data_IF_178191197627
#
_entry.id   IF_178191197627
#
_cell.length_a   1.000
_cell.length_b   1.000
_cell.length_c   1.000
_cell.angle_alpha   90.00
_cell.angle_beta   90.00
_cell.angle_gamma   90.00
#
_symmetry.space_group_name_H-M   'P 1'
#
loop_
_entity.id
_entity.type
_entity.pdbx_description
1 polymer ?
#
# COMPACT_ATOMS: atom_id res chain seq x y z
N UNK A 1 1.90 -5.73 -8.84
CA UNK A 1 3.17 -6.53 -8.49
C UNK A 1 4.36 -6.71 -9.37
N UNK A 2 4.74 -5.58 -10.15
CA UNK A 2 5.95 -6.07 -11.43
C UNK A 2 7.45 -4.85 -10.81
N UNK A 3 7.09 -4.63 -9.44
CA UNK A 3 8.22 -3.79 -9.23
C UNK A 3 9.62 -4.13 -8.73
N UNK A 4 10.38 -4.13 -9.73
CA UNK A 4 12.07 -4.33 -9.67
C UNK A 4 13.18 -3.52 -8.31
N UNK A 5 12.91 -4.52 -7.47
CA UNK A 5 13.91 -3.93 -6.35
C UNK A 5 14.47 -5.08 -5.52
N UNK A 6 14.57 -6.26 -6.10
CA UNK A 6 15.56 -7.30 -5.54
C UNK A 6 16.21 -7.54 -6.26
N UNK A 7 17.68 -8.37 -6.13
CA UNK A 7 19.09 -7.99 -6.95
C UNK A 7 19.16 -9.48 -7.88
N UNK A 8 19.27 -9.36 -8.90
CA UNK A 8 19.59 -10.55 -9.86
C UNK A 8 21.02 -11.05 -9.58
N UNK A 9 21.73 -12.07 -10.44
CA UNK A 9 22.59 -12.61 -10.56
C UNK A 9 24.05 -11.81 -10.72
N UNK A 10 23.49 -10.49 -11.11
CA UNK A 10 24.60 -9.36 -11.91
C UNK A 10 25.35 -8.28 -11.02
N UNK A 11 24.00 -8.32 -9.16
CA UNK A 11 23.92 -7.22 -8.24
C UNK A 11 23.30 -6.33 -8.69
N UNK A 12 22.29 -6.36 -9.53
CA UNK A 12 21.48 -5.25 -10.11
C UNK A 12 19.96 -5.20 -9.46
N UNK A 13 19.30 -4.49 -9.07
CA UNK A 13 17.49 -4.63 -8.87
C UNK A 13 17.14 -4.58 -10.18
N UNK A 14 16.89 -5.97 -11.03
CA UNK A 14 15.89 -6.10 -12.02
C UNK A 14 14.82 -7.32 -11.73
N UNK A 15 14.78 -7.45 -10.75
CA UNK A 15 13.76 -9.01 -10.31
C UNK A 15 12.59 -8.21 -9.23
N UNK A 16 11.32 -8.49 -9.91
CA UNK A 16 10.20 -8.02 -8.86
C UNK A 16 9.79 -9.80 -7.94
N UNK A 17 9.12 -9.04 -6.78
CA UNK A 17 9.01 -10.44 -5.73
C UNK A 17 8.84 -11.80 -6.28
N UNK A 18 7.84 -11.73 -7.50
CA UNK A 18 7.41 -13.32 -7.94
C UNK A 18 9.10 -14.04 -8.15
N UNK A 19 9.97 -13.04 -9.38
CA UNK A 19 10.97 -13.94 -9.92
C UNK A 19 12.07 -13.98 -8.60
N UNK A 20 11.93 -13.06 -7.82
CA UNK A 20 13.03 -13.56 -6.43
C UNK A 20 12.01 -14.17 -5.34
N UNK A 21 10.76 -15.22 -5.54
CA UNK A 21 10.80 -15.93 -4.52
C UNK A 21 9.95 -15.15 -3.31
N UNK A 22 9.96 -14.02 -3.24
CA UNK A 22 9.70 -13.71 -1.84
C UNK A 22 8.30 -13.70 -1.60
N UNK A 23 8.05 -13.25 -0.42
CA UNK A 23 6.35 -13.16 0.06
C UNK A 23 6.38 -11.43 0.05
N UNK A 24 4.87 -11.54 0.78
CA UNK A 24 4.37 -10.21 0.96
C UNK A 24 3.88 -9.93 2.59
N UNK A 25 3.77 -8.74 3.49
CA UNK A 25 3.57 -8.37 4.20
C UNK A 25 2.59 -7.13 4.23
N UNK A 26 1.28 -7.58 4.42
CA UNK A 26 0.70 -6.22 4.34
C UNK A 26 -0.20 -5.86 6.03
N UNK A 27 0.46 -4.86 6.24
CA UNK A 27 0.33 -3.75 7.13
C UNK A 27 -0.61 -2.63 7.19
N UNK A 28 -1.59 -2.41 7.55
CA UNK A 28 -2.81 -1.02 7.46
C UNK A 28 -2.29 -0.40 7.85
N UNK A 29 -1.41 1.16 7.78
CA UNK A 29 -1.02 2.48 7.82
C UNK A 29 -1.70 3.56 7.47
N UNK A 30 -2.84 4.32 8.29
CA UNK A 30 -3.33 5.39 8.25
C UNK A 30 -2.50 6.50 8.17
N UNK A 31 -1.55 6.43 8.77
CA UNK A 31 -0.40 7.84 9.56
C UNK A 31 0.32 8.16 8.26
N UNK A 32 0.52 7.50 6.99
CA UNK A 32 1.41 7.56 5.92
C UNK A 32 0.34 8.87 5.18
N UNK A 33 -0.87 8.81 5.32
CA UNK A 33 -1.89 9.76 5.16
C UNK A 33 -1.85 11.27 5.48
N UNK A 34 -1.02 11.63 6.75
CA UNK A 34 -0.49 12.35 7.81
C UNK A 34 0.04 13.69 7.04
N UNK A 35 -0.77 14.86 6.98
CA UNK A 35 0.03 16.38 6.79
C UNK A 35 0.38 16.82 7.63
N UNK A 36 2.20 16.71 7.16
CA UNK A 36 2.85 17.29 8.59
C UNK A 36 3.66 18.92 8.33
N UNK A 37 2.86 19.04 7.14
CA UNK A 37 2.98 20.76 6.92
C UNK A 37 2.92 21.95 7.80
N UNK A 38 2.44 21.88 8.94
CA UNK A 38 1.66 22.71 9.31
C UNK A 38 1.81 22.62 11.61
N UNK A 39 3.17 22.74 12.52
CA UNK A 39 3.16 22.64 13.12
C UNK A 39 3.90 21.21 13.60
N UNK A 40 3.99 20.38 15.03
CA UNK A 40 4.15 19.60 15.26
C UNK A 40 3.89 17.99 15.48
N UNK A 41 2.36 18.60 15.75
CA UNK A 41 1.20 17.37 15.53
C UNK A 41 0.44 17.40 13.98
N UNK A 42 0.89 16.32 13.75
CA UNK A 42 0.45 16.03 12.22
C UNK A 42 -1.49 15.54 12.11
N UNK A 43 -2.28 16.43 11.45
CA UNK A 43 -3.11 15.98 10.91
C UNK A 43 -3.85 14.84 9.60
N UNK A 44 -4.24 13.88 10.24
CA UNK A 44 -4.54 12.71 9.42
C UNK A 44 -5.51 13.20 8.02
N UNK A 45 -5.11 13.02 6.99
CA UNK A 45 -6.21 12.45 5.85
C UNK A 45 -6.51 11.63 5.57
N UNK A 46 -6.78 10.49 6.56
CA UNK A 46 -7.34 9.32 5.90
C UNK A 46 -8.69 8.94 5.89
N UNK A 47 -9.20 7.83 5.13
CA UNK A 47 -10.55 7.48 5.10
C UNK A 47 -10.98 7.10 6.14
N UNK A 48 -12.40 7.59 6.96
CA UNK A 48 -12.68 6.60 7.63
C UNK A 48 -12.83 5.27 7.79
N UNK A 49 -12.84 4.37 9.01
CA UNK A 49 -12.55 2.97 9.00
C UNK A 49 -14.06 2.62 8.13
N UNK A 50 -15.14 2.69 7.74
CA UNK A 50 -16.03 2.22 7.24
C UNK A 50 -15.75 1.95 5.87
N UNK A 51 -15.27 3.06 5.32
CA UNK A 51 -14.08 3.29 3.98
C UNK A 51 -13.18 2.67 3.89
N UNK A 52 -12.22 2.35 4.48
CA UNK A 52 -10.83 2.22 4.83
C UNK A 52 -10.00 0.57 5.12
N UNK A 53 -11.49 -0.10 5.85
CA UNK A 53 -11.33 -1.35 6.17
C UNK A 53 -11.85 -2.26 4.76
N UNK A 54 -12.72 -2.01 4.12
CA UNK A 54 -13.24 -3.05 2.61
C UNK A 54 -11.98 -2.32 2.02
N UNK A 55 -11.68 -1.35 1.61
CA UNK A 55 -10.56 -0.91 0.57
C UNK A 55 -9.15 -1.79 0.67
N UNK A 56 -8.85 -1.84 2.68
CA UNK A 56 -7.55 -2.82 3.37
C UNK A 56 -7.69 -4.12 2.54
N UNK A 57 -8.96 -4.92 2.82
CA UNK A 57 -9.43 -6.26 2.64
C UNK A 57 -9.30 -6.48 0.89
N UNK A 58 -9.86 -5.92 0.33
CA UNK A 58 -9.95 -5.58 -1.35
C UNK A 58 -8.58 -6.10 -1.79
N UNK A 59 -7.77 -4.65 -1.24
CA UNK A 59 -6.39 -4.80 -1.51
C UNK A 59 -5.53 -5.94 -1.13
N UNK A 60 -5.97 -6.81 0.10
CA UNK A 60 -5.29 -7.97 0.63
C UNK A 60 -6.05 -9.26 -0.77
N UNK A 61 -6.88 -8.88 -0.72
CA UNK A 61 -7.78 -9.84 -1.99
C UNK A 61 -6.64 -10.28 -2.86
N UNK A 62 -6.77 -9.11 -4.00
CA UNK A 62 -6.43 -8.36 -4.89
C UNK A 62 -4.68 -9.21 -5.18
N UNK A 63 -3.70 -9.06 -3.74
CA UNK A 63 -2.47 -9.17 -3.69
C UNK A 63 -2.50 -11.36 -3.59
N UNK A 64 -3.25 -11.59 -2.95
CA UNK A 64 -3.42 -12.80 -2.95
C UNK A 64 -3.96 -13.89 -4.11
N UNK A 65 -4.69 -13.35 -4.79
CA UNK A 65 -5.29 -13.89 -6.24
C UNK A 65 -3.92 -13.33 -7.23
N UNK A 66 -3.14 -13.11 -7.35
CA UNK A 66 -1.71 -12.84 -8.33
C UNK A 66 -0.96 -14.14 -7.42
N UNK A 67 -0.93 -14.69 -6.38
CA UNK A 67 -0.50 -16.10 -6.23
C UNK A 67 0.19 -15.99 -5.66
N UNK A 68 1.18 -14.32 -4.77
CA UNK A 68 2.50 -14.63 -4.00
C UNK A 68 1.75 -14.97 -3.08
N UNK A 69 2.56 -15.61 -1.79
CA UNK A 69 2.31 -15.83 -0.45
C UNK A 69 2.59 -14.52 0.19
N UNK A 70 1.54 -14.25 1.11
CA UNK A 70 0.94 -13.19 1.36
C UNK A 70 0.84 -13.66 2.79
N UNK A 71 0.98 -12.80 3.68
CA UNK A 71 0.74 -12.48 5.17
C UNK A 71 0.09 -10.93 5.34
N UNK A 72 -0.87 -10.99 6.54
CA UNK A 72 -1.27 -9.34 7.13
C UNK A 72 -1.00 -9.55 8.27
N UNK A 73 -0.84 -8.16 8.63
CA UNK A 73 -1.62 -7.63 10.23
C UNK A 73 -3.26 -7.58 10.14
N UNK A 74 -3.36 -6.74 11.47
CA UNK A 74 -4.89 -7.02 11.73
C UNK A 74 -5.30 -5.55 11.49
N UNK A 75 -6.65 -5.30 10.58
CA UNK A 75 -6.88 -3.95 10.59
C UNK A 75 -7.30 -3.47 12.07
N UNK A 76 -6.78 -1.64 11.96
CA UNK A 76 -6.98 -1.31 13.19
C UNK A 76 -6.61 -1.64 14.79
N UNK A 77 -5.99 -2.78 14.54
CA UNK A 77 -5.09 -3.09 15.43
C UNK A 77 -3.56 -2.51 16.15
N UNK A 78 -3.61 -2.09 17.67
CA UNK A 78 -2.20 -1.64 17.91
C UNK A 78 -1.23 -3.64 17.80
N UNK A 79 -0.15 -3.04 17.13
CA UNK A 79 0.65 -4.10 16.58
C UNK A 79 2.34 -3.55 16.94
N UNK A 80 3.15 -4.33 17.27
CA UNK A 80 4.79 -4.76 16.85
C UNK A 80 4.68 -5.36 15.51
N UNK A 81 5.26 -4.48 14.84
CA UNK A 81 5.84 -5.01 13.35
C UNK A 81 7.26 -4.95 13.36
N UNK A 82 8.30 -6.32 13.50
CA UNK A 82 9.40 -6.71 13.16
C UNK A 82 9.39 -6.77 11.51
N UNK A 83 11.03 -6.36 11.41
CA UNK A 83 11.37 -6.56 10.04
C UNK A 83 13.01 -6.42 9.78
N UNK A 84 13.41 -7.18 8.90
CA UNK A 84 15.06 -6.66 8.71
C UNK A 84 15.36 -6.13 7.08
N UNK A 85 15.45 -5.02 7.18
CA UNK A 85 15.44 -4.03 5.79
C UNK A 85 17.06 -4.46 5.35
N UNK A 86 16.84 -5.40 4.49
CA UNK A 86 17.91 -5.37 3.77
C UNK A 86 18.67 -4.84 3.16
N UNK A 87 19.14 -4.34 2.71
CA UNK A 87 20.51 -3.91 1.71
C UNK A 87 20.52 -1.80 2.02
N UNK A 88 19.59 -1.39 3.05
CA UNK A 88 18.28 -1.21 3.03
C UNK A 88 17.23 -0.59 1.85
N UNK A 89 16.05 -1.20 1.01
CA UNK A 89 15.48 -0.74 0.06
C UNK A 89 14.31 0.03 0.72
N UNK A 90 13.79 0.75 0.52
CA UNK A 90 12.71 1.01 0.81
C UNK A 90 11.92 2.56 -0.23
N UNK A 91 10.39 2.22 -0.66
CA UNK A 91 9.94 2.90 -1.89
C UNK A 91 8.61 3.21 -1.32
N UNK A 92 8.34 4.44 -1.58
CA UNK A 92 7.21 5.15 -1.12
C UNK A 92 6.27 5.60 -2.41
N UNK A 93 5.08 5.27 -2.56
CA UNK A 93 4.01 5.54 -3.50
C UNK A 93 2.74 5.89 -2.96
N UNK A 94 3.16 6.71 -4.02
CA UNK A 94 1.43 7.64 -4.01
C UNK A 94 0.60 7.71 -5.08
N UNK A 95 -0.61 7.22 -5.42
CA UNK A 95 -1.25 7.27 -6.14
C UNK A 95 -2.46 8.04 -6.09
N UNK A 96 -2.17 9.38 -6.22
CA UNK A 96 -3.18 10.44 -6.21
C UNK A 96 -4.46 9.77 -6.84
N UNK A 97 -5.52 10.17 -5.65
CA UNK A 97 -6.84 10.13 -6.82
C UNK A 97 -7.03 11.07 -7.08
N UNK A 98 -7.69 10.04 -8.52
CA UNK A 98 -7.98 11.16 -9.89
C UNK A 98 -9.26 11.83 -9.43
N UNK A 99 -9.72 12.76 -9.02
CA UNK A 99 -11.17 13.33 -8.83
C UNK A 99 -11.68 13.32 -10.63
N UNK A 100 -12.23 11.85 -10.75
CA UNK A 100 -13.19 11.60 -11.92
C UNK A 100 -14.40 12.30 -11.31
N UNK A 101 -14.56 13.85 -11.87
CA UNK A 101 -16.32 14.36 -11.77
C UNK A 101 -16.83 13.54 -12.92
N UNK A 102 -17.59 12.34 -11.79
CA UNK A 102 -19.34 12.71 -12.80
C UNK A 102 -19.42 13.45 -12.54
N UNK A 103 -19.67 14.36 -14.19
CA UNK A 103 -20.57 15.55 -14.19
C UNK A 103 -22.46 14.53 -14.97
N UNK A 104 -22.99 14.34 -13.42
CA UNK A 104 -24.41 14.35 -13.72
C UNK A 104 -25.23 15.46 -14.05
N UNK A 105 -24.28 15.54 -15.32
CA UNK A 105 -25.19 17.06 -15.83
C UNK A 105 -26.26 16.64 -16.77
N UNK A 106 -27.57 16.13 -16.59
CA UNK A 106 -28.97 16.36 -17.80
C UNK A 106 -29.42 15.59 -18.90
N UNK A 107 -29.87 14.39 -18.18
CA UNK A 107 -31.03 13.83 -18.84
C UNK A 107 -32.50 13.46 -18.55
N UNK A 108 -32.90 14.58 -18.13
CA UNK A 108 -34.32 14.66 -17.63
C UNK A 108 -34.82 15.03 -19.58
N UNK A 109 -35.23 13.84 -20.19
CA UNK A 109 -36.41 13.87 -21.35
C UNK A 109 -36.69 12.11 -21.08
#
# INVERSE_FOLDING_TARGET
MGYRIFTDVQGRFNLDVRQAKGEVLIVSQFTLSADTTKGLRPSLRAADTGTAEPLYELFVEQICAVGIPTQTGVFGAHMDVTLVNDSPTTICFAKPMKTTFFDFATTRR
#
